data_IF_426629119684
#
_entry.id   IF_426629119684
#
_cell.length_a   1.000
_cell.length_b   1.000
_cell.length_c   1.000
_cell.angle_alpha   90.00
_cell.angle_beta   90.00
_cell.angle_gamma   90.00
#
_symmetry.space_group_name_H-M   'P 1'
#
loop_
_entity.id
_entity.type
_entity.pdbx_description
1 polymer ?
#
# COMPACT_ATOMS: atom_id res chain seq x y z
N UNK A 1 -3.67 -54.64 6.41
CA UNK A 1 -2.26 -53.50 5.90
C UNK A 1 -2.87 -52.64 4.86
N UNK A 2 -2.96 -51.39 5.00
CA UNK A 2 -3.05 -50.19 4.79
C UNK A 2 -2.84 -49.12 5.64
N UNK A 3 -1.69 -48.82 5.68
CA UNK A 3 -1.07 -47.11 6.54
C UNK A 3 -2.11 -46.26 5.87
N UNK A 4 -3.01 -45.59 5.59
CA UNK A 4 -3.04 -44.18 5.33
C UNK A 4 -3.22 -42.94 6.14
N UNK A 5 -2.30 -41.51 5.46
CA UNK A 5 -2.24 -40.75 6.36
C UNK A 5 -2.47 -39.72 5.41
N UNK A 6 -2.65 -38.28 6.15
CA UNK A 6 -3.22 -37.77 6.86
C UNK A 6 -4.29 -36.39 6.57
N UNK A 7 -4.02 -36.07 4.96
CA UNK A 7 -4.86 -34.42 5.19
C UNK A 7 -5.72 -34.13 4.69
N UNK A 8 -6.87 -35.00 4.76
CA UNK A 8 -8.27 -34.20 5.27
C UNK A 8 -9.38 -35.26 4.61
N UNK A 9 -10.52 -35.74 4.83
CA UNK A 9 -11.75 -36.30 4.88
C UNK A 9 -13.07 -35.73 5.20
N UNK A 10 -14.11 -35.95 4.83
CA UNK A 10 -15.50 -35.93 4.89
C UNK A 10 -16.37 -35.74 6.55
N UNK A 11 -17.73 -34.75 6.90
CA UNK A 11 -17.57 -34.42 7.87
C UNK A 11 -18.55 -35.04 8.60
N UNK A 12 -18.46 -35.18 9.95
CA UNK A 12 -19.04 -36.35 10.76
C UNK A 12 -19.79 -35.73 11.71
N UNK A 13 -21.24 -35.87 12.06
CA UNK A 13 -21.97 -35.12 13.13
C UNK A 13 -23.65 -34.82 13.09
N UNK A 14 -24.48 -35.31 11.67
CA UNK A 14 -25.20 -34.94 11.88
C UNK A 14 -26.37 -36.62 11.91
N UNK A 15 -26.32 -37.08 12.72
CA UNK A 15 -27.24 -38.19 12.93
C UNK A 15 -26.76 -38.82 14.29
N UNK A 16 -27.77 -39.59 15.29
CA UNK A 16 -27.90 -39.89 16.38
C UNK A 16 -28.43 -41.32 15.70
N UNK A 17 -27.92 -42.38 15.83
CA UNK A 17 -28.49 -43.48 14.90
C UNK A 17 -29.45 -44.69 16.10
N UNK A 18 -30.47 -44.78 16.11
CA UNK A 18 -31.10 -45.93 17.03
C UNK A 18 -31.10 -47.00 16.27
N UNK A 19 -30.41 -47.87 15.92
CA UNK A 19 -30.57 -48.92 15.14
C UNK A 19 -29.29 -50.13 15.51
N UNK A 20 -28.73 -49.37 17.07
CA UNK A 20 -27.75 -50.67 18.11
C UNK A 20 -28.64 -51.58 18.42
N UNK A 21 -28.25 -52.49 18.33
CA UNK A 21 -28.85 -54.07 18.07
C UNK A 21 -29.85 -54.24 17.65
N UNK A 22 -30.11 -53.81 16.76
CA UNK A 22 -30.90 -54.63 15.40
C UNK A 22 -30.30 -55.52 14.44
N UNK A 23 -30.50 -57.17 14.79
CA UNK A 23 -29.79 -58.05 13.94
C UNK A 23 -30.34 -58.35 12.55
N UNK A 24 -31.69 -57.67 12.31
CA UNK A 24 -32.64 -58.11 11.08
C UNK A 24 -31.73 -57.05 10.12
N UNK A 25 -31.54 -56.99 8.90
CA UNK A 25 -31.62 -56.13 8.19
C UNK A 25 -32.19 -56.41 6.71
N UNK A 26 -33.69 -56.68 6.82
CA UNK A 26 -34.26 -56.67 5.89
C UNK A 26 -34.67 -54.85 5.08
N UNK A 27 -33.69 -55.29 4.25
CA UNK A 27 -34.04 -53.93 3.08
C UNK A 27 -35.82 -54.17 1.96
N UNK A 28 -36.76 -53.75 2.31
CA UNK A 28 -37.36 -53.81 1.27
C UNK A 28 -36.94 -52.98 0.25
N UNK A 29 -36.92 -53.75 -1.21
CA UNK A 29 -36.18 -52.73 -2.23
C UNK A 29 -37.76 -51.95 -2.31
N UNK A 30 -37.67 -50.54 -2.61
CA UNK A 30 -39.10 -49.89 -2.91
C UNK A 30 -38.91 -49.59 -4.28
N UNK A 31 -39.37 -50.05 -5.15
CA UNK A 31 -39.42 -49.96 -6.57
C UNK A 31 -40.56 -48.47 -6.33
N UNK A 32 -40.38 -47.53 -6.86
CA UNK A 32 -41.15 -46.27 -8.03
C UNK A 32 -41.27 -46.09 -9.10
N UNK A 33 -42.31 -45.54 -9.59
CA UNK A 33 -42.42 -45.21 -10.81
C UNK A 33 -42.79 -43.63 -11.07
N UNK A 34 -41.62 -42.77 -11.82
CA UNK A 34 -41.42 -41.71 -12.28
C UNK A 34 -41.33 -41.86 -13.87
N UNK A 35 -42.72 -41.53 -14.50
CA UNK A 35 -42.68 -41.16 -15.48
C UNK A 35 -42.81 -42.12 -16.65
N UNK A 36 -43.24 -43.46 -16.09
CA UNK A 36 -43.77 -45.04 -16.50
C UNK A 36 -42.34 -46.10 -16.45
N UNK A 37 -41.20 -45.06 -16.15
CA UNK A 37 -39.75 -45.83 -15.80
C UNK A 37 -39.68 -46.10 -14.23
N UNK A 38 -39.53 -47.53 -14.05
CA UNK A 38 -39.30 -47.72 -13.33
C UNK A 38 -37.96 -47.97 -12.04
N UNK A 39 -37.67 -47.06 -11.21
CA UNK A 39 -36.27 -47.28 -10.62
C UNK A 39 -36.75 -47.71 -8.72
N UNK A 40 -35.65 -48.09 -8.84
CA UNK A 40 -34.86 -48.70 -7.30
C UNK A 40 -34.64 -47.42 -6.21
N UNK A 41 -35.13 -46.90 -5.20
CA UNK A 41 -34.73 -45.55 -4.63
C UNK A 41 -34.47 -46.56 -3.48
N UNK A 42 -33.49 -45.72 -2.70
CA UNK A 42 -32.79 -46.18 -1.64
C UNK A 42 -32.76 -44.94 -0.70
N UNK A 43 -33.77 -44.26 -0.83
CA UNK A 43 -33.96 -43.39 0.30
C UNK A 43 -35.72 -43.02 0.54
N UNK A 44 -36.24 -43.19 1.98
CA UNK A 44 -36.82 -41.99 2.52
C UNK A 44 -36.86 -40.57 2.34
N UNK A 45 -37.83 -39.57 2.12
CA UNK A 45 -37.86 -38.56 2.27
C UNK A 45 -37.67 -37.75 3.33
N UNK A 46 -36.72 -37.29 2.99
CA UNK A 46 -36.13 -36.08 4.07
C UNK A 46 -34.70 -35.61 4.37
N UNK A 47 -33.94 -36.63 4.80
CA UNK A 47 -32.52 -36.91 5.07
C UNK A 47 -31.58 -36.74 4.23
N UNK A 48 -30.33 -35.64 4.05
CA UNK A 48 -29.21 -35.21 3.91
C UNK A 48 -29.33 -34.38 2.01
N UNK A 49 -29.51 -33.01 2.15
CA UNK A 49 -28.96 -32.50 0.85
C UNK A 49 -27.61 -32.92 0.37
N UNK A 50 -26.88 -33.88 0.70
CA UNK A 50 -25.56 -33.90 -0.23
C UNK A 50 -25.52 -35.71 0.05
N UNK A 51 -24.56 -36.45 -1.11
CA UNK A 51 -24.27 -37.68 -1.21
C UNK A 51 -22.69 -38.00 -0.64
N UNK A 52 -23.02 -39.24 0.22
CA UNK A 52 -21.83 -39.39 1.09
C UNK A 52 -20.66 -40.29 0.35
N UNK A 53 -19.86 -40.17 -0.11
CA UNK A 53 -18.73 -40.28 -0.74
C UNK A 53 -18.25 -42.21 -0.55
N UNK A 54 -18.80 -42.88 0.71
CA UNK A 54 -18.30 -44.04 1.49
C UNK A 54 -19.63 -44.64 1.68
N UNK A 55 -18.69 -45.84 1.50
CA UNK A 55 -20.39 -47.09 2.10
C UNK A 55 -20.38 -46.97 3.77
N UNK A 56 -21.44 -46.84 3.77
CA UNK A 56 -21.35 -47.09 5.70
C UNK A 56 -20.89 -48.60 6.18
N UNK A 57 -19.95 -48.06 7.47
CA UNK A 57 -19.13 -49.01 7.78
C UNK A 57 -17.66 -49.38 8.25
N UNK A 58 -17.32 -48.81 7.12
CA UNK A 58 -15.79 -49.40 6.96
C UNK A 58 -14.75 -47.88 8.14
N UNK A 59 -15.24 -46.84 8.54
CA UNK A 59 -14.22 -45.69 9.04
C UNK A 59 -15.00 -45.70 10.37
N UNK A 60 -14.06 -45.65 11.31
CA UNK A 60 -14.40 -44.88 12.56
C UNK A 60 -14.78 -43.73 12.73
N UNK A 61 -16.16 -43.42 12.81
CA UNK A 61 -16.75 -42.43 13.24
C UNK A 61 -16.50 -41.44 13.88
N UNK A 62 -15.25 -40.57 13.83
CA UNK A 62 -14.62 -39.18 14.21
C UNK A 62 -15.48 -38.37 14.45
N UNK A 63 -15.47 -37.49 15.35
CA UNK A 63 -16.67 -36.04 15.24
C UNK A 63 -15.54 -34.94 14.28
N UNK A 64 -16.65 -34.01 13.24
CA UNK A 64 -15.96 -33.51 12.61
C UNK A 64 -14.48 -31.89 13.00
N UNK A 65 -14.61 -32.01 14.40
CA UNK A 65 -13.90 -30.82 14.92
C UNK A 65 -12.50 -31.70 15.05
N UNK A 66 -12.78 -32.96 15.29
CA UNK A 66 -11.70 -34.23 15.55
C UNK A 66 -10.68 -34.53 14.02
N UNK A 67 -11.23 -34.55 12.90
CA UNK A 67 -11.46 -35.06 11.49
C UNK A 67 -10.55 -33.66 11.09
N UNK A 68 -11.30 -32.81 11.29
CA UNK A 68 -10.67 -31.19 10.66
C UNK A 68 -10.29 -30.25 10.82
N UNK A 69 -9.54 -30.29 12.37
CA UNK A 69 -8.57 -30.08 13.05
C UNK A 69 -7.60 -29.16 12.31
N UNK A 70 -7.94 -27.83 12.36
CA UNK A 70 -6.91 -26.87 11.28
C UNK A 70 -7.31 -26.69 9.89
N UNK A 71 -8.08 -27.43 9.53
CA UNK A 71 -8.28 -27.71 7.89
C UNK A 71 -9.13 -26.46 7.40
N UNK A 72 -8.22 -25.48 6.67
CA UNK A 72 -9.02 -24.00 6.69
C UNK A 72 -8.99 -24.05 4.65
N UNK A 73 -10.36 -23.87 4.44
CA UNK A 73 -10.17 -23.06 2.93
C UNK A 73 -9.97 -21.81 2.77
N UNK A 74 -9.00 -21.72 2.20
CA UNK A 74 -9.24 -19.47 1.56
C UNK A 74 -8.99 -19.27 0.42
N UNK A 75 -10.21 -18.61 0.30
CA UNK A 75 -10.67 -18.10 -1.02
C UNK A 75 -10.35 -16.65 -1.21
N UNK A 76 -9.92 -16.37 -2.23
CA UNK A 76 -9.36 -14.59 -2.36
C UNK A 76 -10.60 -14.11 -3.09
N UNK A 77 -11.15 -12.89 -2.40
CA UNK A 77 -12.23 -12.27 -3.45
C UNK A 77 -11.93 -10.98 -2.93
N UNK A 78 -13.20 -10.05 -3.82
CA UNK A 78 -13.15 -8.51 -3.89
C UNK A 78 -14.73 -7.93 -3.84
N UNK A 79 -14.80 -6.89 -3.34
CA UNK A 79 -15.95 -6.74 -3.06
C UNK A 79 -15.49 -4.93 -3.02
N UNK A 80 -16.91 -4.40 -3.88
CA UNK A 80 -17.05 -2.59 -4.33
C UNK A 80 -17.56 -2.09 -2.68
N UNK A 81 -16.85 -1.25 -2.57
CA UNK A 81 -17.60 -0.23 -1.55
C UNK A 81 -17.96 0.66 -2.18
N UNK A 82 -19.15 1.44 -2.14
CA UNK A 82 -19.75 2.39 -2.43
C UNK A 82 -18.98 3.86 -1.52
N UNK A 83 -18.36 4.83 -2.43
CA UNK A 83 -18.51 5.97 -1.87
C UNK A 83 -18.81 7.38 -1.89
N UNK A 84 -19.78 7.64 -0.83
CA UNK A 84 -20.69 8.64 -1.01
C UNK A 84 -19.96 10.24 -1.15
N UNK A 85 -18.89 10.22 -0.67
CA UNK A 85 -18.02 11.63 -0.30
C UNK A 85 -16.72 12.22 -1.28
N UNK A 86 -16.23 10.84 -2.14
CA UNK A 86 -15.05 11.41 -2.94
C UNK A 86 -15.68 11.96 -4.34
N UNK A 87 -15.31 13.02 -4.57
CA UNK A 87 -15.60 13.34 -6.07
C UNK A 87 -14.60 12.35 -7.59
N UNK A 88 -13.28 11.94 -7.28
CA UNK A 88 -12.44 10.98 -7.83
C UNK A 88 -12.97 9.87 -8.40
N UNK A 89 -13.99 8.67 -7.71
CA UNK A 89 -14.29 7.72 -7.80
C UNK A 89 -16.02 7.68 -7.04
N UNK A 90 -16.48 7.16 -7.73
CA UNK A 90 -17.71 6.32 -6.75
C UNK A 90 -17.79 5.30 -6.21
N UNK A 91 -16.72 4.44 -6.42
CA UNK A 91 -16.67 2.96 -5.95
C UNK A 91 -14.93 2.73 -5.42
N UNK A 92 -14.97 2.14 -4.83
CA UNK A 92 -13.48 1.60 -4.44
C UNK A 92 -14.12 0.28 -4.12
N UNK A 93 -12.63 -0.76 -5.00
CA UNK A 93 -12.22 -2.47 -5.07
C UNK A 93 -11.35 -2.79 -3.76
N UNK A 94 -12.17 -3.65 -2.83
CA UNK A 94 -11.09 -4.14 -1.61
C UNK A 94 -11.10 -5.72 -2.17
N UNK A 95 -10.08 -5.59 -1.86
CA UNK A 95 -9.03 -7.21 -1.88
C UNK A 95 -9.33 -8.16 -0.44
N UNK A 96 -10.03 -8.93 -0.50
CA UNK A 96 -10.33 -9.25 1.07
C UNK A 96 -10.20 -10.84 0.81
N UNK A 97 -9.83 -11.81 1.96
CA UNK A 97 -9.43 -13.54 2.06
C UNK A 97 -10.46 -14.14 2.83
N UNK A 98 -11.48 -14.93 1.88
CA UNK A 98 -12.71 -15.70 2.99
C UNK A 98 -11.98 -16.60 3.53
N UNK A 99 -12.16 -17.22 4.82
CA UNK A 99 -11.46 -18.50 5.07
C UNK A 99 -12.83 -19.15 5.77
N UNK A 100 -13.03 -20.52 5.44
CA UNK A 100 -14.03 -21.34 5.69
C UNK A 100 -13.14 -22.22 6.42
N UNK A 101 -13.78 -22.72 7.99
CA UNK A 101 -13.02 -23.54 8.83
C UNK A 101 -13.79 -24.87 8.93
N UNK A 102 -13.44 -26.07 8.36
CA UNK A 102 -13.91 -27.80 7.93
C UNK A 102 -14.14 -27.86 9.56
N UNK A 103 -13.78 -27.19 10.33
CA UNK A 103 -14.02 -27.92 11.70
C UNK A 103 -15.40 -27.18 12.20
N UNK A 104 -15.94 -26.40 12.28
CA UNK A 104 -17.49 -26.29 12.43
C UNK A 104 -18.41 -25.48 11.76
N UNK A 105 -17.64 -25.40 10.44
CA UNK A 105 -18.36 -24.66 8.99
C UNK A 105 -18.77 -22.90 9.56
N UNK A 106 -17.29 -22.55 9.97
CA UNK A 106 -17.71 -21.17 10.48
C UNK A 106 -16.85 -20.04 9.55
N UNK A 107 -16.90 -19.21 9.13
CA UNK A 107 -16.50 -17.81 8.07
C UNK A 107 -15.43 -16.72 9.09
N UNK A 108 -14.77 -16.51 8.41
CA UNK A 108 -13.83 -15.52 8.88
C UNK A 108 -13.57 -14.43 7.25
N UNK A 109 -13.81 -13.71 6.94
CA UNK A 109 -13.15 -12.56 6.57
C UNK A 109 -11.73 -11.43 6.69
N UNK A 110 -10.96 -11.42 6.36
CA UNK A 110 -10.19 -10.64 6.19
C UNK A 110 -9.90 -10.23 4.94
N UNK A 111 -9.03 -8.01 5.49
CA UNK A 111 -8.65 -7.77 4.53
C UNK A 111 -7.08 -7.76 4.76
N UNK A 112 -5.94 -8.10 3.67
CA UNK A 112 -4.55 -8.25 3.79
C UNK A 112 -4.45 -6.31 3.85
N UNK A 113 -3.28 -6.38 4.85
CA UNK A 113 -2.96 -4.72 4.95
C UNK A 113 -1.61 -4.49 3.88
N UNK A 114 -1.90 -3.57 3.11
CA UNK A 114 -1.39 -2.99 2.02
C UNK A 114 -0.90 -1.41 2.87
N UNK A 115 0.41 -0.79 2.35
CA UNK A 115 0.81 0.24 2.84
C UNK A 115 0.32 1.53 1.92
N UNK A 116 0.66 2.76 2.58
CA UNK A 116 -0.23 3.65 2.55
C UNK A 116 -1.70 3.80 1.97
N UNK A 117 -2.83 2.67 2.34
CA UNK A 117 -3.78 2.67 1.95
C UNK A 117 -5.07 3.21 2.40
N UNK A 118 -4.82 4.07 3.44
CA UNK A 118 -5.64 4.93 4.12
C UNK A 118 -6.49 4.32 5.02
N UNK A 119 -6.83 3.20 4.76
CA UNK A 119 -8.20 2.71 5.05
C UNK A 119 -7.41 1.40 6.90
N UNK A 120 -8.77 1.26 7.16
CA UNK A 120 -8.39 0.36 8.30
C UNK A 120 -8.86 -1.05 8.07
N UNK A 121 -7.94 -1.91 8.27
CA UNK A 121 -7.21 -3.13 7.30
C UNK A 121 -7.42 -3.84 8.17
N UNK A 122 -7.71 -5.08 8.23
CA UNK A 122 -7.64 -6.47 9.18
C UNK A 122 -8.59 -7.37 8.99
N UNK A 123 -9.29 -7.44 10.12
CA UNK A 123 -10.56 -8.71 9.92
C UNK A 123 -11.66 -8.05 9.73
N UNK A 124 -12.47 -8.35 8.97
CA UNK A 124 -13.47 -7.45 8.64
C UNK A 124 -15.35 -8.32 8.95
N UNK A 125 -15.05 -9.24 8.80
CA UNK A 125 -15.66 -10.30 9.78
C UNK A 125 -15.19 -11.47 10.40
N UNK A 126 -15.61 -11.27 12.16
CA UNK A 126 -14.77 -11.91 13.14
C UNK A 126 -15.52 -13.73 13.07
N UNK A 127 -14.75 -14.62 13.38
CA UNK A 127 -14.92 -15.96 12.74
C UNK A 127 -16.58 -16.72 13.45
N UNK A 128 -17.32 -16.32 12.49
CA UNK A 128 -18.67 -16.93 13.62
C UNK A 128 -19.58 -17.44 11.50
N UNK A 129 -20.82 -18.56 11.75
CA UNK A 129 -21.38 -19.41 10.93
C UNK A 129 -22.24 -18.12 10.66
N UNK A 130 -21.93 -17.83 9.26
CA UNK A 130 -22.91 -16.92 8.63
C UNK A 130 -24.16 -17.27 7.61
N UNK A 131 -25.60 -17.01 7.70
CA UNK A 131 -26.78 -17.34 7.26
C UNK A 131 -26.99 -16.95 5.64
N UNK A 132 -27.63 -17.71 4.52
CA UNK A 132 -27.95 -17.35 3.19
C UNK A 132 -28.71 -16.27 3.12
N UNK A 133 -28.98 -15.16 2.37
CA UNK A 133 -29.36 -14.15 2.02
C UNK A 133 -30.64 -13.94 2.14
N UNK A 134 -31.53 -15.35 2.01
CA UNK A 134 -33.20 -15.32 1.85
C UNK A 134 -33.42 -16.73 3.09
N UNK A 135 -32.88 -16.85 3.26
CA UNK A 135 -32.90 -18.18 4.38
C UNK A 135 -32.38 -18.05 5.84
N UNK A 136 -33.64 -17.84 6.94
CA UNK A 136 -32.67 -17.97 8.53
C UNK A 136 -32.69 -19.09 8.64
N UNK A 137 -32.89 -20.09 8.47
CA UNK A 137 -32.04 -21.81 9.19
C UNK A 137 -30.95 -22.62 8.17
N UNK A 138 -30.77 -21.99 7.14
CA UNK A 138 -29.62 -22.47 6.37
C UNK A 138 -28.36 -21.32 6.09
N UNK A 139 -27.11 -21.85 6.42
CA UNK A 139 -26.02 -21.68 6.66
C UNK A 139 -25.52 -21.88 5.65
N UNK A 140 -23.63 -21.06 5.33
CA UNK A 140 -23.13 -21.09 4.50
C UNK A 140 -22.53 -22.98 4.06
N UNK A 141 -22.19 -23.54 3.45
CA UNK A 141 -21.66 -24.53 2.86
C UNK A 141 -20.59 -24.19 1.90
N UNK A 142 -19.49 -25.38 1.99
CA UNK A 142 -18.33 -25.60 1.16
C UNK A 142 -18.90 -25.16 -0.20
N UNK A 143 -20.05 -26.12 -0.28
CA UNK A 143 -20.32 -26.14 -1.90
C UNK A 143 -21.32 -24.86 -2.39
N UNK A 144 -21.00 -23.52 -1.98
CA UNK A 144 -21.77 -22.60 -1.86
C UNK A 144 -20.68 -21.45 -2.21
N UNK A 145 -19.33 -21.95 -1.99
CA UNK A 145 -18.17 -21.21 -2.01
C UNK A 145 -17.30 -22.14 -3.25
N UNK A 146 -17.32 -21.21 -4.33
CA UNK A 146 -16.36 -21.59 -5.47
C UNK A 146 -16.26 -20.45 -6.33
N UNK A 147 -14.95 -20.50 -7.24
CA UNK A 147 -14.70 -19.30 -8.28
C UNK A 147 -15.59 -18.86 -9.03
N UNK A 148 -15.81 -17.93 -9.25
CA UNK A 148 -16.60 -16.88 -10.06
C UNK A 148 -17.62 -16.66 -9.61
N UNK A 149 -18.10 -17.31 -8.15
CA UNK A 149 -19.39 -17.46 -7.53
C UNK A 149 -19.44 -15.52 -6.42
N UNK A 150 -20.99 -15.09 -6.60
CA UNK A 150 -20.85 -14.41 -5.67
C UNK A 150 -21.39 -14.72 -4.49
N UNK A 151 -21.13 -13.96 -3.66
CA UNK A 151 -21.50 -14.82 -1.88
C UNK A 151 -21.80 -13.21 -1.18
N UNK A 152 -22.65 -13.35 -0.50
CA UNK A 152 -23.58 -11.87 0.16
C UNK A 152 -23.23 -12.18 1.46
N UNK A 153 -22.15 -11.50 2.41
CA UNK A 153 -22.17 -11.47 3.76
C UNK A 153 -22.92 -10.42 4.27
N UNK A 154 -23.71 -10.46 5.49
CA UNK A 154 -23.95 -9.17 5.95
C UNK A 154 -24.53 -7.97 5.15
N UNK A 155 -25.69 -8.12 4.00
CA UNK A 155 -25.93 -7.52 2.90
C UNK A 155 -24.69 -6.68 1.78
N UNK A 156 -22.93 -7.05 2.13
CA UNK A 156 -22.38 -6.68 1.09
C UNK A 156 -21.82 -7.77 -0.08
N UNK A 157 -21.78 -8.16 -1.23
CA UNK A 157 -21.88 -8.94 -2.01
C UNK A 157 -19.68 -9.23 -2.36
N UNK A 158 -19.37 -10.21 -1.84
CA UNK A 158 -18.29 -10.52 -2.26
C UNK A 158 -18.10 -11.63 -3.83
N UNK A 159 -16.99 -10.80 -5.02
CA UNK A 159 -16.80 -12.28 -5.53
C UNK A 159 -15.13 -13.00 -5.49
N UNK A 160 -15.60 -13.98 -5.72
CA UNK A 160 -14.53 -14.76 -5.78
C UNK A 160 -13.99 -15.22 -6.90
N UNK A 161 -12.58 -14.71 -6.64
CA UNK A 161 -11.70 -14.67 -7.97
C UNK A 161 -10.64 -15.59 -7.48
N UNK A 162 -10.38 -16.21 -6.92
CA UNK A 162 -9.03 -17.01 -6.47
C UNK A 162 -9.32 -18.36 -5.47
N UNK A 163 -8.78 -19.47 -5.21
CA UNK A 163 -8.44 -20.08 -4.25
C UNK A 163 -7.12 -20.47 -4.08
N UNK A 164 -7.08 -21.03 -2.64
CA UNK A 164 -5.66 -21.73 -2.41
C UNK A 164 -5.34 -22.92 -3.19
N UNK A 165 -4.26 -23.66 -3.37
CA UNK A 165 -3.38 -24.98 -3.89
C UNK A 165 -4.78 -25.85 -3.28
N UNK A 166 -4.45 -25.35 -1.67
CA UNK A 166 -4.80 -27.00 -0.76
C UNK A 166 -6.23 -26.78 -0.72
N UNK A 167 -7.01 -25.54 -1.11
CA UNK A 167 -8.67 -25.49 -1.34
C UNK A 167 -8.88 -26.12 -2.50
N UNK A 168 -8.04 -26.00 -3.71
CA UNK A 168 -8.09 -26.47 -4.74
C UNK A 168 -8.50 -28.13 -5.23
N UNK A 169 -7.16 -28.72 -4.71
CA UNK A 169 -6.80 -30.08 -4.19
C UNK A 169 -7.97 -30.77 -3.85
N UNK A 170 -8.80 -29.86 -2.26
CA UNK A 170 -9.54 -30.56 -1.57
C UNK A 170 -10.98 -30.39 -2.32
N UNK A 171 -11.57 -29.18 -3.12
CA UNK A 171 -12.83 -29.78 -3.90
C UNK A 171 -12.53 -30.43 -4.80
N UNK A 172 -11.49 -30.25 -5.89
CA UNK A 172 -11.42 -31.83 -6.31
C UNK A 172 -11.82 -33.01 -6.02
N UNK A 173 -11.33 -33.22 -4.79
CA UNK A 173 -11.37 -34.57 -4.32
C UNK A 173 -12.96 -34.67 -3.53
N UNK A 174 -13.20 -33.44 -3.48
CA UNK A 174 -15.08 -33.85 -3.12
C UNK A 174 -15.94 -33.98 -4.58
N UNK A 175 -15.36 -33.94 -5.66
CA UNK A 175 -15.87 -33.96 -7.14
C UNK A 175 -16.28 -32.71 -7.56
N UNK A 176 -15.95 -31.47 -6.84
CA UNK A 176 -16.52 -30.35 -7.34
C UNK A 176 -14.85 -29.54 -8.23
N UNK A 177 -15.89 -29.15 -9.23
CA UNK A 177 -14.86 -28.50 -10.25
C UNK A 177 -14.35 -27.09 -10.21
N UNK A 178 -13.33 -26.60 -9.81
CA UNK A 178 -12.95 -25.86 -9.53
C UNK A 178 -12.05 -24.89 -11.08
N UNK A 179 -12.77 -23.70 -11.41
CA UNK A 179 -12.62 -23.25 -12.65
C UNK A 179 -11.19 -22.17 -12.36
N UNK A 180 -10.57 -22.13 -13.65
CA UNK A 180 -9.02 -20.95 -13.48
C UNK A 180 -9.50 -20.16 -12.57
N UNK A 181 -8.35 -19.41 -11.76
CA UNK A 181 -8.58 -17.81 -11.61
C UNK A 181 -8.73 -16.76 -12.44
N UNK A 182 -9.55 -15.99 -12.47
CA UNK A 182 -10.30 -15.23 -12.90
C UNK A 182 -8.95 -13.62 -12.43
N UNK A 183 -8.63 -13.31 -13.43
CA UNK A 183 -8.03 -11.50 -13.18
C UNK A 183 -8.54 -10.75 -12.14
N UNK A 184 -7.96 -9.83 -11.38
CA UNK A 184 -8.21 -9.32 -10.36
C UNK A 184 -9.20 -7.98 -11.42
N UNK A 185 -10.27 -7.39 -11.34
CA UNK A 185 -10.50 -6.08 -12.13
C UNK A 185 -9.67 -5.27 -11.78
N UNK A 186 -9.23 -4.37 -13.26
CA UNK A 186 -8.30 -3.41 -13.07
C UNK A 186 -8.86 -2.64 -12.40
N UNK A 187 -8.64 -2.31 -10.80
CA UNK A 187 -8.82 -0.89 -9.64
C UNK A 187 -6.95 -0.43 -10.06
N UNK A 188 -7.98 0.81 -10.60
CA UNK A 188 -6.66 2.03 -10.63
C UNK A 188 -5.48 1.86 -9.10
N UNK A 189 -5.14 1.30 -9.32
CA UNK A 189 -3.78 0.97 -7.84
C UNK A 189 -2.71 1.37 -8.97
N UNK A 190 -2.50 2.90 -8.44
CA UNK A 190 -1.33 3.49 -8.57
C UNK A 190 -0.56 3.09 -8.14
N UNK A 191 0.47 2.58 -8.51
CA UNK A 191 1.26 1.71 -8.34
C UNK A 191 2.31 3.12 -8.06
N UNK A 192 2.85 3.48 -6.76
CA UNK A 192 3.49 4.20 -6.32
C UNK A 192 4.87 4.63 -7.21
N UNK A 193 4.95 5.78 -7.90
CA UNK A 193 6.14 5.75 -8.97
C UNK A 193 7.47 5.27 -8.59
N UNK A 194 8.24 4.22 -8.80
CA UNK A 194 9.05 3.35 -7.87
C UNK A 194 10.55 3.98 -9.33
N UNK A 195 9.74 4.62 -10.29
CA UNK A 195 10.84 5.27 -11.45
C UNK A 195 11.67 6.61 -10.82
N UNK A 196 11.53 6.95 -9.52
CA UNK A 196 12.59 8.07 -8.70
C UNK A 196 13.89 7.14 -8.93
N UNK A 197 14.52 6.82 -9.78
CA UNK A 197 15.75 6.54 -10.09
C UNK A 197 16.99 7.72 -9.33
N UNK A 198 18.11 6.90 -8.16
CA UNK A 198 18.55 7.55 -7.04
C UNK A 198 19.09 8.96 -7.50
N UNK A 199 19.27 10.49 -7.64
CA UNK A 199 19.90 10.93 -8.19
C UNK A 199 21.37 10.98 -7.65
N UNK A 200 22.11 10.74 -8.49
CA UNK A 200 23.50 10.68 -8.08
C UNK A 200 24.49 11.29 -8.16
N UNK A 201 24.49 12.03 -6.49
CA UNK A 201 25.42 13.43 -6.77
C UNK A 201 26.90 12.56 -6.84
N UNK A 202 27.65 13.70 -7.26
CA UNK A 202 29.14 13.47 -7.09
C UNK A 202 29.80 13.46 -5.81
N UNK A 203 30.13 11.83 -5.17
CA UNK A 203 30.39 11.76 -3.86
C UNK A 203 32.18 12.51 -3.75
N UNK A 204 32.59 12.27 -5.29
CA UNK A 204 33.85 12.38 -4.77
C UNK A 204 34.33 14.23 -4.61
N UNK A 205 33.48 15.46 -4.89
CA UNK A 205 33.70 16.37 -4.74
C UNK A 205 33.17 16.63 -3.32
N UNK A 206 32.86 15.96 -2.71
CA UNK A 206 32.58 16.02 -1.69
C UNK A 206 33.45 15.64 -0.36
N UNK A 207 34.21 14.36 -0.81
CA UNK A 207 35.30 13.92 0.22
C UNK A 207 36.97 14.62 -0.54
N UNK A 208 37.02 14.95 -1.43
CA UNK A 208 37.95 16.28 -2.01
C UNK A 208 38.48 17.39 -1.18
N UNK A 209 37.09 18.25 -1.06
CA UNK A 209 36.72 19.30 -0.22
C UNK A 209 36.17 19.42 0.65
N UNK A 210 35.71 18.20 1.76
CA UNK A 210 35.22 18.52 2.75
C UNK A 210 35.97 19.35 3.68
N UNK A 211 35.17 20.32 4.50
CA UNK A 211 35.62 21.16 4.96
C UNK A 211 36.18 22.33 4.23
N UNK A 212 36.50 22.41 3.40
CA UNK A 212 37.43 23.60 2.42
C UNK A 212 36.32 24.75 2.34
N UNK A 213 35.72 25.97 2.50
CA UNK A 213 35.14 26.96 2.78
C UNK A 213 36.10 28.26 2.37
N UNK A 214 35.58 29.09 1.12
CA UNK A 214 36.03 30.45 0.49
C UNK A 214 35.60 31.02 1.38
N UNK A 215 35.99 31.94 1.91
CA UNK A 215 35.75 33.60 2.92
C UNK A 215 35.93 34.35 1.89
N UNK A 216 34.70 35.20 2.02
CA UNK A 216 35.34 36.48 1.30
C UNK A 216 34.51 37.75 2.33
N UNK A 217 34.83 39.24 2.01
CA UNK A 217 34.62 40.51 2.59
C UNK A 217 33.78 40.89 2.03
N UNK A 218 32.44 41.49 1.95
CA UNK A 218 31.33 42.32 0.37
C UNK A 218 30.92 43.53 1.13
N UNK A 219 30.12 44.64 0.74
CA UNK A 219 30.07 45.13 1.19
C UNK A 219 28.50 45.37 0.45
N UNK A 220 27.19 45.58 0.87
CA UNK A 220 25.96 46.07 -0.23
C UNK A 220 25.65 47.36 0.31
N UNK A 221 26.14 48.03 -1.15
CA UNK A 221 25.43 49.62 -0.91
C UNK A 221 23.88 49.73 -1.37
N UNK A 222 23.47 49.87 -0.11
CA UNK A 222 21.94 49.95 -0.48
C UNK A 222 21.69 51.83 -0.61
N UNK A 223 22.89 52.79 -0.31
CA UNK A 223 22.24 54.01 -0.30
C UNK A 223 21.76 55.15 -1.19
N UNK A 224 20.51 54.13 -2.29
CA UNK A 224 19.89 54.61 -3.08
C UNK A 224 18.37 54.37 -2.68
N UNK A 225 17.93 53.88 -1.58
CA UNK A 225 17.16 53.40 -0.72
C UNK A 225 16.36 54.64 0.02
N UNK A 226 15.56 54.69 0.43
CA UNK A 226 15.03 56.00 1.45
C UNK A 226 15.45 56.11 2.79
N UNK A 227 15.44 54.42 3.18
CA UNK A 227 16.64 54.02 4.72
C UNK A 227 17.91 53.41 4.52
N UNK A 228 18.36 53.24 3.30
CA UNK A 228 19.66 52.78 3.05
C UNK A 228 20.79 53.15 3.77
N UNK A 229 20.98 51.92 3.73
CA UNK A 229 22.80 51.52 4.73
C UNK A 229 23.75 50.91 3.93
N UNK A 230 25.07 51.03 4.00
CA UNK A 230 26.28 50.41 3.56
C UNK A 230 26.49 48.60 4.58
N UNK A 231 25.58 47.77 3.82
CA UNK A 231 25.76 46.50 4.65
C UNK A 231 27.16 45.54 4.75
N UNK A 232 27.46 45.49 5.18
CA UNK A 232 29.15 44.73 5.64
C UNK A 232 28.32 43.12 5.41
N UNK A 233 29.53 42.92 4.71
CA UNK A 233 28.98 41.03 4.34
C UNK A 233 29.55 40.19 4.44
N UNK A 234 30.18 38.84 4.80
CA UNK A 234 30.86 37.82 4.97
C UNK A 234 29.98 36.63 4.10
N UNK A 235 30.90 36.35 2.74
CA UNK A 235 30.08 35.52 1.99
C UNK A 235 31.34 34.08 2.05
N UNK A 236 30.35 33.48 2.35
CA UNK A 236 30.77 31.71 2.54
C UNK A 236 30.83 30.99 1.30
N UNK A 237 31.60 30.08 0.36
CA UNK A 237 31.44 29.74 -0.61
C UNK A 237 32.10 27.74 0.06
N UNK A 238 31.16 27.21 0.07
CA UNK A 238 31.33 25.59 0.18
C UNK A 238 31.70 24.89 -1.35
N UNK A 239 33.20 24.47 -0.81
CA UNK A 239 33.55 23.88 -2.33
C UNK A 239 32.93 22.39 -2.40
N UNK A 240 32.77 21.78 -0.89
CA UNK A 240 31.95 20.52 -1.05
C UNK A 240 30.68 20.39 -1.87
N UNK A 241 29.93 21.16 -2.17
CA UNK A 241 28.40 21.26 -2.45
C UNK A 241 28.28 22.51 -3.46
N UNK A 242 28.95 23.55 -3.48
CA UNK A 242 29.30 24.74 -4.65
C UNK A 242 27.83 25.51 -4.30
N UNK A 243 27.39 25.60 -3.24
CA UNK A 243 26.47 26.45 -2.29
C UNK A 243 27.27 27.43 -1.78
N UNK A 244 26.60 28.42 -1.58
CA UNK A 244 26.72 30.03 -1.19
C UNK A 244 25.96 30.25 0.35
N UNK A 245 26.75 30.78 1.39
CA UNK A 245 26.16 31.27 2.72
C UNK A 245 26.80 32.85 3.04
N UNK A 246 25.58 33.45 2.88
CA UNK A 246 26.22 35.08 3.32
C UNK A 246 25.77 35.55 4.24
N UNK A 247 26.49 36.16 5.19
CA UNK A 247 26.19 36.63 6.88
C UNK A 247 26.08 38.46 6.53
N UNK A 248 25.43 38.55 7.59
CA UNK A 248 25.43 40.33 7.54
C UNK A 248 26.44 40.15 8.67
N UNK A 249 27.31 41.25 8.55
CA UNK A 249 28.38 41.48 9.68
C UNK A 249 27.93 42.76 10.56
N UNK A 250 27.44 42.84 11.50
CA UNK A 250 26.58 44.12 12.34
C UNK A 250 27.57 44.72 13.23
N UNK A 251 27.98 45.75 13.45
CA UNK A 251 28.72 46.50 14.15
C UNK A 251 28.10 46.63 15.71
N UNK A 252 28.69 46.38 17.06
CA UNK A 252 28.20 46.99 17.73
C UNK A 252 27.10 48.11 17.85
N UNK A 253 26.66 47.69 18.86
CA UNK A 253 25.22 49.03 19.13
C UNK A 253 24.69 49.28 17.49
N UNK A 254 24.67 48.77 16.91
CA UNK A 254 23.92 48.82 15.65
C UNK A 254 22.37 49.34 15.63
N UNK A 255 21.74 48.47 16.82
CA UNK A 255 19.85 48.68 17.25
C UNK A 255 19.42 47.75 15.88
N UNK A 256 20.01 46.79 15.19
CA UNK A 256 19.59 46.06 14.17
C UNK A 256 19.02 44.90 15.36
N UNK A 257 17.76 44.08 15.06
CA UNK A 257 17.27 43.21 15.76
C UNK A 257 17.53 41.81 14.88
N UNK A 258 18.18 41.99 13.67
CA UNK A 258 18.26 41.07 12.52
C UNK A 258 19.11 40.17 12.76
N UNK A 259 19.13 39.10 12.97
CA UNK A 259 20.43 37.47 12.78
C UNK A 259 21.00 37.65 11.96
N UNK A 260 22.16 37.43 11.87
CA UNK A 260 23.68 37.52 11.35
C UNK A 260 23.51 36.80 10.09
N UNK A 261 22.32 36.56 9.41
CA UNK A 261 22.15 35.39 8.43
C UNK A 261 21.30 36.30 7.05
N UNK A 262 21.66 36.60 6.30
CA UNK A 262 21.32 37.54 5.01
C UNK A 262 21.01 36.50 4.25
N UNK A 263 21.67 35.36 3.74
CA UNK A 263 21.05 34.59 2.63
C UNK A 263 21.47 33.02 3.52
N UNK A 264 20.51 32.07 3.40
CA UNK A 264 20.57 30.62 4.28
C UNK A 264 21.49 30.25 3.30
N UNK A 265 22.73 29.39 3.27
CA UNK A 265 23.58 28.08 2.83
C UNK A 265 22.09 27.89 1.42
N UNK A 266 22.60 27.94 0.19
CA UNK A 266 21.89 27.58 -1.36
C UNK A 266 22.71 27.39 -2.23
N UNK A 267 22.32 27.00 -3.08
CA UNK A 267 23.49 26.82 -4.48
C UNK A 267 22.45 28.30 -5.15
N UNK A 268 23.39 29.03 -5.26
CA UNK A 268 22.65 30.26 -5.64
C UNK A 268 22.39 30.70 -7.22
N UNK A 269 21.50 30.71 -8.35
CA UNK A 269 21.35 30.73 -9.48
C UNK A 269 21.78 31.95 -10.16
N UNK A 270 23.07 31.45 -11.39
CA UNK A 270 23.53 32.99 -12.03
C UNK A 270 22.70 34.16 -12.83
N UNK A 271 21.25 32.80 -12.76
CA UNK A 271 20.44 33.82 -13.90
C UNK A 271 19.26 33.40 -13.29
N UNK A 272 18.45 34.54 -12.37
CA UNK A 272 17.53 34.52 -11.79
C UNK A 272 16.49 34.56 -12.69
N UNK A 273 15.41 33.88 -12.63
CA UNK A 273 14.36 33.06 -13.67
C UNK A 273 13.11 34.05 -13.06
N UNK A 274 12.72 34.76 -14.14
CA UNK A 274 11.51 35.81 -13.80
C UNK A 274 10.23 35.28 -12.96
N UNK A 275 9.98 34.38 -12.99
CA UNK A 275 9.22 33.35 -12.11
C UNK A 275 9.88 31.89 -11.35
N UNK A 276 9.89 31.85 -10.46
CA UNK A 276 10.49 30.35 -9.61
C UNK A 276 9.81 29.56 -9.61
N UNK A 277 9.95 28.24 -10.88
CA UNK A 277 9.03 27.17 -10.61
C UNK A 277 9.39 26.16 -9.75
N UNK A 278 8.52 25.77 -8.92
CA UNK A 278 8.79 24.75 -7.58
C UNK A 278 8.74 23.74 -8.07
N UNK A 279 8.50 23.16 -9.54
CA UNK A 279 8.50 22.23 -9.96
C UNK A 279 9.86 21.56 -10.49
N UNK A 280 10.80 21.63 -10.14
CA UNK A 280 12.29 20.94 -10.39
C UNK A 280 12.47 21.19 -11.79
N UNK A 281 12.47 22.64 -12.35
CA UNK A 281 12.63 22.33 -14.00
C UNK A 281 14.20 22.58 -14.11
N UNK A 282 14.37 22.67 -15.11
CA UNK A 282 15.98 22.17 -15.91
C UNK A 282 17.40 22.97 -14.93
N UNK A 283 18.45 22.34 -14.95
CA UNK A 283 19.23 22.63 -13.62
C UNK A 283 19.72 24.07 -13.92
N UNK A 284 19.49 25.44 -13.45
CA UNK A 284 20.03 26.44 -13.89
C UNK A 284 21.40 26.47 -13.74
N UNK A 285 22.29 27.48 -14.32
CA UNK A 285 23.77 27.23 -13.80
C UNK A 285 24.10 28.60 -12.45
N UNK A 286 24.23 27.77 -12.13
CA UNK A 286 24.76 27.97 -10.28
C UNK A 286 26.16 28.58 -10.50
N UNK A 287 26.53 30.07 -9.75
CA UNK A 287 27.86 30.15 -9.46
C UNK A 287 29.14 29.04 -9.02
N UNK A 288 30.37 29.41 -9.54
CA UNK A 288 31.93 28.79 -9.90
C UNK A 288 32.61 29.27 -9.26
N UNK A 289 33.45 28.52 -8.79
CA UNK A 289 34.92 29.54 -7.46
C UNK A 289 35.30 30.32 -8.78
N UNK A 290 35.23 30.51 -9.87
CA UNK A 290 35.98 30.67 -11.03
C UNK A 290 35.60 32.50 -11.01
N UNK A 291 34.18 32.27 -10.72
CA UNK A 291 33.11 33.44 -10.79
C UNK A 291 33.56 34.48 -9.65
N UNK A 292 34.12 33.82 -8.58
CA UNK A 292 34.32 35.40 -7.29
C UNK A 292 35.71 35.45 -7.56
N UNK A 293 35.73 36.04 -7.76
CA UNK A 293 36.89 37.17 -7.99
C UNK A 293 36.50 38.28 -7.26
N UNK A 294 37.90 39.20 -6.94
CA UNK A 294 38.17 40.10 -5.89
C UNK A 294 37.62 41.03 -7.18
N UNK A 295 36.53 41.91 -6.84
CA UNK A 295 35.92 42.75 -7.83
C UNK A 295 35.11 42.62 -8.64
N UNK A 296 34.54 41.26 -8.37
CA UNK A 296 33.13 40.65 -9.17
C UNK A 296 31.71 40.97 -8.52
N UNK A 297 31.02 41.32 -9.26
CA UNK A 297 29.64 41.67 -8.48
C UNK A 297 28.62 40.36 -8.51
N UNK A 298 28.34 39.79 -7.81
CA UNK A 298 27.24 39.20 -7.34
C UNK A 298 25.95 39.32 -7.30
N UNK A 299 25.01 38.70 -8.29
CA UNK A 299 23.49 38.83 -8.51
C UNK A 299 22.95 37.85 -7.05
N UNK A 300 22.26 38.38 -5.95
CA UNK A 300 21.88 37.92 -4.86
C UNK A 300 20.51 37.90 -5.22
N UNK A 301 19.55 37.16 -5.11
CA UNK A 301 17.88 36.77 -4.93
C UNK A 301 17.64 37.93 -3.81
N UNK A 302 16.92 39.15 -4.61
CA UNK A 302 16.54 40.17 -3.61
C UNK A 302 15.14 40.68 -3.57
N UNK A 303 13.66 41.14 -3.03
CA UNK A 303 12.67 41.49 -3.12
C UNK A 303 12.89 42.38 -3.93
N UNK A 304 13.13 42.69 -5.29
CA UNK A 304 13.19 44.03 -6.09
C UNK A 304 11.48 43.90 -6.24
N UNK A 305 10.99 44.45 -5.61
CA UNK A 305 9.66 44.72 -5.33
C UNK A 305 9.17 45.77 -6.29
N UNK A 306 9.50 46.00 -7.67
CA UNK A 306 8.99 46.80 -8.38
C UNK A 306 9.25 46.49 -10.00
N UNK A 307 7.76 45.97 -10.66
CA UNK A 307 7.77 45.77 -12.43
C UNK A 307 8.49 47.37 -12.45
N UNK A 308 9.16 47.45 -14.03
CA UNK A 308 10.14 48.44 -14.62
C UNK A 308 11.54 49.29 -14.10
N UNK A 309 12.36 48.85 -14.18
CA UNK A 309 13.43 49.70 -14.58
C UNK A 309 14.49 48.47 -14.86
N UNK A 310 14.45 48.53 -16.29
CA UNK A 310 16.46 48.16 -16.55
C UNK A 310 16.83 49.30 -16.19
N UNK A 311 17.45 49.38 -14.84
CA UNK A 311 19.04 49.68 -14.67
C UNK A 311 19.96 48.38 -14.24
N UNK A 312 21.17 48.15 -14.47
CA UNK A 312 21.93 47.62 -13.98
C UNK A 312 21.95 47.13 -12.38
N UNK A 313 22.12 46.24 -11.92
CA UNK A 313 22.31 45.53 -10.71
C UNK A 313 23.61 46.26 -9.87
N UNK A 314 23.99 47.59 -9.38
CA UNK A 314 24.79 48.01 -8.87
C UNK A 314 25.62 46.99 -8.03
N UNK A 315 26.87 46.76 -8.42
CA UNK A 315 27.50 45.86 -7.83
C UNK A 315 28.69 45.79 -6.13
N UNK A 316 28.28 44.67 -5.52
CA UNK A 316 28.83 44.56 -4.49
C UNK A 316 30.39 44.07 -5.38
N UNK A 317 31.45 45.46 -4.43
CA UNK A 317 32.74 45.25 -4.94
C UNK A 317 33.35 45.09 -3.31
N UNK A 318 35.08 44.86 -3.69
CA UNK A 318 35.71 43.98 -2.70
C UNK A 318 36.22 44.79 -2.09
N UNK A 319 37.26 44.76 -1.20
CA UNK A 319 38.48 44.89 -0.20
C UNK A 319 39.00 43.97 0.37
N UNK A 320 40.09 43.43 -0.36
CA UNK A 320 41.63 42.71 0.52
C UNK A 320 41.15 41.11 1.20
N UNK A 321 42.58 40.18 0.94
CA UNK A 321 42.66 39.53 1.29
C UNK A 321 42.98 38.96 2.73
N UNK A 322 42.58 37.29 2.61
CA UNK A 322 43.20 36.60 4.17
C UNK A 322 42.68 35.04 4.04
N UNK A 323 43.67 34.48 3.99
CA UNK A 323 44.54 33.25 4.53
C UNK A 323 43.55 32.05 4.24
N UNK A 324 43.69 31.19 3.42
CA UNK A 324 43.62 29.52 3.89
C UNK A 324 43.19 29.29 5.34
N UNK A 325 42.55 29.29 5.98
CA UNK A 325 42.30 28.54 7.41
C UNK A 325 42.13 27.14 7.40
N UNK A 326 42.64 26.18 7.55
CA UNK A 326 42.64 24.98 7.75
C UNK A 326 42.55 24.43 9.57
N UNK A 327 41.71 24.65 9.82
CA UNK A 327 41.01 23.78 11.20
C UNK A 327 40.46 22.24 11.05
#
# INVERSE_FOLDING_TARGET
MSIRNPRLPLLPGYGSNPLIGKKNFGVRPIFTTIDKVNMLVDKTEGVNRVPSLYCRKQAPELPTWIIYDKHILRFQAFFQQTLHEMRSASHILRKVDIFFFLEDGTIKVMEPKTENSGLSQGTLISRQRIHLPFSSDLYYDVLDLNIGREVTFFGKVFKIVNCDNFSRVFLNRLGINVPDPIPWPDAIERTPDSDRVPKHRPFRQFLDFDRQVLRFYGYWDDRESEFGVVHNLEIHYFLADDTIEIKEVYPPNSGTEGGPMFLKRMRLPRNIPAQIQMTGGPPTSSYSPGDLSIGAVLNTIGESASRERRYGVPGVRWLQESHRTSC
#
